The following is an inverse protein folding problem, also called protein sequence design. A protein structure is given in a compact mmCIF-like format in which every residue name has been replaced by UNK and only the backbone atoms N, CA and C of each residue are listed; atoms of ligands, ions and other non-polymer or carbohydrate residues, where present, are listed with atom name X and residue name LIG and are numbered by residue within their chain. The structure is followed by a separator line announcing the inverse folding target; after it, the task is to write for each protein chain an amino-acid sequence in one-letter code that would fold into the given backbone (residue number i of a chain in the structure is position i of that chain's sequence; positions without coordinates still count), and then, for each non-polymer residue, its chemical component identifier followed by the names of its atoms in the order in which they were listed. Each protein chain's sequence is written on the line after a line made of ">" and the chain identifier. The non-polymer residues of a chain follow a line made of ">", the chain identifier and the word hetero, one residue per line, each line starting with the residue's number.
data_IF_745949729377
#
_entry.id   IF_745949729377
#
_cell.length_a   1.000
_cell.length_b   1.000
_cell.length_c   1.000
_cell.angle_alpha   90.00
_cell.angle_beta   90.00
_cell.angle_gamma   90.00
#
_symmetry.space_group_name_H-M   'P 1'
#
loop_
_entity.id
_entity.type
_entity.pdbx_description
1 polymer ?
#
# COMPACT_ATOMS: atom_id res chain seq x y z
N UNK A 1 28.95 29.29 25.95
CA UNK A 1 30.17 28.30 25.60
C UNK A 1 29.72 26.93 25.31
N UNK A 2 29.74 26.64 24.08
CA UNK A 2 30.01 25.56 24.25
C UNK A 2 30.79 24.22 24.52
N UNK A 3 31.30 23.68 25.72
CA UNK A 3 31.84 22.74 26.12
C UNK A 3 32.30 21.51 25.38
N UNK A 4 33.65 21.50 24.97
CA UNK A 4 34.25 20.85 24.04
C UNK A 4 33.48 19.32 24.32
N UNK A 5 33.79 18.77 25.21
CA UNK A 5 33.28 17.85 26.22
C UNK A 5 32.01 16.96 25.72
N UNK A 6 30.52 18.40 25.10
CA UNK A 6 29.83 18.51 24.63
C UNK A 6 29.82 17.76 23.04
N UNK A 7 30.87 18.51 22.39
CA UNK A 7 30.99 18.73 20.71
C UNK A 7 31.46 17.34 20.56
N UNK A 8 32.26 16.53 21.07
CA UNK A 8 33.12 14.94 21.59
C UNK A 8 31.68 13.95 21.85
N UNK A 9 30.61 14.21 22.41
CA UNK A 9 29.87 13.39 22.92
C UNK A 9 28.45 13.15 21.77
N UNK A 10 28.65 14.25 21.36
CA UNK A 10 27.44 14.74 19.69
C UNK A 10 28.56 13.82 18.71
N UNK A 11 29.69 13.61 18.57
CA UNK A 11 30.22 12.92 17.54
C UNK A 11 30.30 11.76 18.23
N UNK A 12 30.55 11.12 18.99
CA UNK A 12 30.38 10.01 19.23
C UNK A 12 29.21 9.15 19.14
N UNK A 13 27.75 10.11 19.56
CA UNK A 13 26.29 9.41 18.89
C UNK A 13 26.39 9.88 17.78
N UNK A 14 26.92 10.58 17.11
CA UNK A 14 26.71 10.50 15.28
C UNK A 14 27.48 8.92 14.91
N UNK A 15 28.34 8.58 15.80
CA UNK A 15 29.37 7.55 15.23
C UNK A 15 28.30 6.08 15.31
N UNK A 16 27.59 5.99 16.51
CA UNK A 16 26.81 4.87 17.02
C UNK A 16 25.45 5.16 15.91
N UNK A 17 25.18 5.72 16.02
CA UNK A 17 23.88 6.14 14.45
C UNK A 17 24.71 5.62 13.15
N UNK A 18 25.62 6.50 12.92
CA UNK A 18 26.63 5.79 11.14
C UNK A 18 26.85 3.89 11.46
N UNK A 19 26.99 3.59 12.56
CA UNK A 19 27.20 2.40 12.61
C UNK A 19 26.10 1.69 12.36
N UNK A 20 25.03 2.00 13.01
CA UNK A 20 23.75 1.07 12.89
C UNK A 20 23.39 1.06 11.36
N UNK A 21 23.34 2.12 11.08
CA UNK A 21 22.62 2.95 9.50
C UNK A 21 23.44 2.25 8.34
N UNK A 22 24.87 2.37 8.53
CA UNK A 22 25.49 2.30 7.29
C UNK A 22 25.15 0.81 6.68
N UNK A 23 25.24 -0.52 7.33
CA UNK A 23 25.08 -1.83 7.33
C UNK A 23 24.13 -2.05 6.94
N UNK A 24 22.74 -1.30 7.64
CA UNK A 24 21.28 -1.43 7.06
C UNK A 24 21.03 -0.52 5.84
N UNK A 25 21.52 0.35 5.50
CA UNK A 25 20.81 1.52 4.18
C UNK A 25 20.97 -0.21 3.20
N UNK A 26 19.97 -0.52 2.13
CA UNK A 26 19.89 -0.79 1.40
C UNK A 26 20.79 -0.78 -0.15
N UNK A 27 21.35 -1.69 -0.34
CA UNK A 27 22.49 -2.08 -1.88
C UNK A 27 21.50 -2.12 -2.73
N UNK A 28 21.83 -1.87 -4.01
CA UNK A 28 21.18 -2.68 -5.33
C UNK A 28 21.33 -3.98 -5.00
N UNK A 29 22.07 -4.39 -5.12
CA UNK A 29 22.52 -6.24 -4.91
C UNK A 29 21.76 -6.97 -3.81
N UNK A 30 21.12 -6.17 -2.89
CA UNK A 30 20.30 -6.59 -2.09
C UNK A 30 19.04 -6.48 -2.85
N UNK A 31 18.63 -5.36 -3.16
CA UNK A 31 17.02 -5.29 -3.78
C UNK A 31 16.41 -5.90 -4.77
N UNK A 32 17.32 -6.98 -5.40
CA UNK A 32 17.12 -7.95 -6.70
C UNK A 32 15.32 -8.06 -7.31
N UNK A 33 14.65 -8.11 -5.89
CA UNK A 33 13.51 -8.84 -5.91
C UNK A 33 12.91 -7.73 -6.11
N UNK A 34 12.60 -6.53 -5.82
CA UNK A 34 11.75 -6.05 -5.69
C UNK A 34 12.10 -4.53 -6.80
N UNK A 35 13.67 -4.68 -7.44
CA UNK A 35 13.14 -4.35 -8.97
C UNK A 35 12.80 -4.95 -9.62
N UNK A 36 13.03 -6.16 -9.89
CA UNK A 36 12.23 -6.99 -10.83
C UNK A 36 10.48 -6.90 -10.61
N UNK A 37 10.10 -6.12 -8.74
CA UNK A 37 8.79 -6.42 -8.75
C UNK A 37 7.97 -4.95 -9.74
N UNK A 38 9.14 -4.25 -9.58
CA UNK A 38 9.26 -2.99 -10.30
C UNK A 38 8.97 -2.96 -11.18
N UNK A 39 9.69 -3.48 -11.98
CA UNK A 39 9.81 -3.57 -13.71
C UNK A 39 8.54 -4.57 -13.96
N UNK A 40 8.00 -5.81 -13.71
CA UNK A 40 6.82 -6.01 -13.91
C UNK A 40 5.53 -5.26 -13.61
N UNK A 41 5.46 -5.21 -12.57
CA UNK A 41 4.26 -3.63 -11.99
C UNK A 41 4.19 -2.47 -13.16
N UNK A 42 5.44 -1.97 -13.46
CA UNK A 42 5.78 -0.91 -14.41
C UNK A 42 4.97 -1.22 -15.73
N UNK A 43 5.04 -2.52 -16.40
CA UNK A 43 4.83 -3.31 -17.27
C UNK A 43 3.20 -3.50 -17.24
N UNK A 44 3.02 -3.81 -16.22
CA UNK A 44 1.54 -4.55 -16.34
C UNK A 44 0.27 -3.27 -15.51
N UNK A 45 1.56 -2.63 -15.27
CA UNK A 45 0.76 -1.07 -14.95
C UNK A 45 -0.12 -1.04 -13.49
N UNK A 46 0.08 -2.11 -12.60
CA UNK A 46 0.01 -1.74 -11.17
C UNK A 46 0.93 -2.78 -10.22
N UNK A 47 0.64 -3.06 -8.80
CA UNK A 47 1.84 -3.78 -8.29
C UNK A 47 0.27 -4.74 -7.39
N UNK A 48 0.95 -6.36 -7.95
CA UNK A 48 0.03 -7.18 -6.94
C UNK A 48 0.24 -6.82 -5.45
N UNK A 49 -0.73 -7.59 -4.38
CA UNK A 49 -0.87 -7.39 -2.89
C UNK A 49 0.82 -7.51 -2.28
N UNK A 50 0.96 -8.84 -2.91
CA UNK A 50 2.59 -9.32 -2.04
C UNK A 50 3.77 -8.43 -2.92
N UNK A 51 3.76 -8.08 -3.90
CA UNK A 51 4.76 -6.90 -4.50
C UNK A 51 4.57 -5.75 -3.89
N UNK A 52 3.71 -5.56 -3.72
CA UNK A 52 3.52 -3.93 -2.92
C UNK A 52 3.84 -3.94 -1.30
N UNK A 53 3.62 -5.37 -0.64
CA UNK A 53 3.91 -5.28 0.73
C UNK A 53 5.07 -5.49 0.93
N UNK A 54 6.16 -6.29 -0.33
CA UNK A 54 7.96 -6.37 -0.17
C UNK A 54 8.07 -4.92 -0.53
N UNK A 55 7.85 -3.75 -1.48
CA UNK A 55 8.03 -2.64 -1.50
C UNK A 55 8.01 -1.72 -0.34
N UNK A 56 6.82 -1.86 0.19
CA UNK A 56 6.34 -1.03 1.60
C UNK A 56 7.63 -1.34 2.65
N UNK A 57 7.98 -2.64 2.70
CA UNK A 57 8.63 -3.16 3.91
C UNK A 57 9.93 -2.36 3.60
N UNK A 58 10.29 -2.77 2.27
CA UNK A 58 11.91 -2.20 1.92
C UNK A 58 11.98 -0.28 2.44
N UNK A 59 10.66 0.12 1.46
CA UNK A 59 10.75 1.91 1.67
C UNK A 59 10.44 2.51 2.92
N UNK A 60 9.68 1.73 4.07
CA UNK A 60 9.72 2.12 5.41
C UNK A 60 10.48 1.57 6.08
N UNK A 61 11.49 0.85 5.97
CA UNK A 61 12.91 0.89 6.89
C UNK A 61 13.78 1.78 6.10
N UNK A 62 14.45 1.77 4.50
CA UNK A 62 14.59 3.15 4.12
C UNK A 62 14.48 4.66 4.53
N UNK A 63 13.37 4.65 5.06
CA UNK A 63 12.30 6.03 5.31
C UNK A 63 13.40 6.14 6.81
N UNK A 64 12.98 5.29 7.79
CA UNK A 64 13.53 5.63 8.83
C UNK A 64 15.14 5.71 8.88
N UNK A 65 15.68 4.60 8.49
CA UNK A 65 17.47 4.88 8.19
C UNK A 65 18.20 6.31 7.36
N UNK A 66 16.94 7.13 6.32
CA UNK A 66 17.00 8.45 6.33
C UNK A 66 16.92 8.88 7.16
N UNK A 67 16.13 8.97 7.87
CA UNK A 67 15.58 10.20 8.84
C UNK A 67 16.66 10.28 9.58
N UNK A 68 17.67 9.26 9.92
CA UNK A 68 18.21 9.25 11.45
C UNK A 68 19.76 9.33 10.69
N UNK A 69 20.06 9.33 9.65
CA UNK A 69 21.21 10.22 8.15
C UNK A 69 21.00 11.57 8.40
N UNK A 70 19.70 11.85 8.57
CA UNK A 70 19.20 13.57 8.16
C UNK A 70 19.57 14.04 9.54
N UNK A 71 18.87 13.40 10.64
CA UNK A 71 19.50 13.98 12.04
C UNK A 71 20.83 13.98 12.33
N UNK A 72 21.49 13.12 12.05
CA UNK A 72 22.77 13.30 12.23
C UNK A 72 23.98 14.66 11.32
N UNK A 73 23.06 15.01 10.43
CA UNK A 73 23.53 15.98 9.63
C UNK A 73 23.24 17.13 10.06
N UNK A 74 21.71 17.26 10.36
CA UNK A 74 21.47 18.53 11.06
C UNK A 74 22.15 18.97 12.55
N UNK A 75 21.74 17.63 13.62
CA UNK A 75 23.11 17.99 14.87
C UNK A 75 24.57 18.67 14.49
N UNK A 76 25.58 17.65 13.54
CA UNK A 76 26.36 18.06 13.27
C UNK A 76 26.80 19.39 12.93
N UNK A 77 25.75 19.76 12.07
CA UNK A 77 26.21 20.45 11.07
C UNK A 77 26.24 21.85 11.73
N UNK A 78 25.96 22.84 13.04
CA UNK A 78 26.48 23.68 13.73
C UNK A 78 27.64 23.43 14.39
N UNK A 79 28.08 22.67 14.30
CA UNK A 79 29.51 22.46 14.94
C UNK A 79 30.51 22.38 14.18
N UNK A 80 30.36 22.61 12.73
CA UNK A 80 31.35 22.77 11.89
C UNK A 80 31.72 24.29 11.13
N UNK A 81 31.48 24.96 12.44
CA UNK A 81 31.73 26.65 12.01
C UNK A 81 32.52 26.32 13.38
N UNK A 82 33.95 27.23 12.57
CA UNK A 82 34.62 27.33 13.32
C UNK A 82 34.87 28.38 14.58
N UNK A 83 34.21 29.22 14.86
CA UNK A 83 33.48 30.45 15.80
C UNK A 83 32.77 29.43 17.30
N UNK A 84 32.88 28.27 16.55
CA UNK A 84 31.44 27.35 17.82
C UNK A 84 32.56 26.48 18.23
N UNK A 85 33.36 25.47 17.47
CA UNK A 85 34.47 25.17 17.30
C UNK A 85 35.90 24.93 16.96
N UNK A 86 36.51 25.49 17.58
CA UNK A 86 37.75 26.66 16.91
C UNK A 86 38.65 24.80 17.55
N UNK A 87 38.75 23.84 17.35
CA UNK A 87 39.36 22.56 17.41
C UNK A 87 39.27 22.37 15.89
N UNK A 88 40.62 21.74 15.32
CA UNK A 88 40.96 21.81 13.95
C UNK A 88 40.44 20.07 13.87
N UNK A 89 41.42 19.37 14.51
CA UNK A 89 41.33 17.64 14.67
C UNK A 89 39.37 17.40 14.66
N UNK A 90 38.88 18.03 15.95
CA UNK A 90 37.43 17.75 16.06
C UNK A 90 36.75 18.37 15.08
N UNK A 91 36.96 19.41 14.40
CA UNK A 91 36.13 19.85 13.28
C UNK A 91 36.35 18.81 12.07
N UNK A 92 37.59 18.21 11.96
CA UNK A 92 37.35 17.18 10.62
C UNK A 92 36.61 16.20 11.06
N UNK A 93 36.97 15.57 12.48
CA UNK A 93 35.87 14.41 12.57
C UNK A 93 34.70 14.65 12.25
N UNK A 94 33.81 15.69 12.99
CA UNK A 94 32.78 15.91 13.08
C UNK A 94 32.46 16.05 11.14
N UNK A 95 33.27 16.56 10.70
CA UNK A 95 33.22 16.98 9.36
C UNK A 95 32.92 14.84 8.49
N UNK A 96 33.63 14.60 8.74
CA UNK A 96 33.45 13.14 8.44
C UNK A 96 32.23 12.19 8.55
N UNK A 97 31.94 12.30 10.00
CA UNK A 97 30.80 11.93 10.20
C UNK A 97 29.64 12.36 9.33
N UNK A 98 29.49 14.12 9.69
CA UNK A 98 28.45 14.59 8.47
C UNK A 98 28.37 14.04 7.35
N UNK A 99 29.49 14.53 6.63
CA UNK A 99 29.75 14.06 5.17
C UNK A 99 29.86 13.05 4.42
N UNK A 100 29.93 11.99 5.45
CA UNK A 100 29.31 10.38 5.10
C UNK A 100 28.21 10.14 4.93
N UNK A 101 27.38 10.83 6.20
CA UNK A 101 25.90 10.37 6.33
C UNK A 101 25.47 11.70 4.98
N UNK A 102 25.72 12.51 4.78
CA UNK A 102 24.95 13.34 3.29
C UNK A 102 25.42 12.79 2.06
N UNK A 103 26.87 12.06 1.93
CA UNK A 103 27.02 11.02 1.34
C UNK A 103 25.59 9.98 0.86
N UNK A 104 25.45 8.87 1.88
CA UNK A 104 25.23 7.92 2.14
C UNK A 104 23.52 8.54 1.52
N UNK A 105 22.66 9.25 1.64
CA UNK A 105 21.64 10.23 1.74
C UNK A 105 21.45 10.41 0.43
N UNK A 106 22.91 10.98 -0.33
CA UNK A 106 22.71 11.32 -1.76
C UNK A 106 22.86 10.40 -2.61
N UNK A 107 23.53 9.05 -2.30
CA UNK A 107 23.40 8.10 -3.06
C UNK A 107 22.48 7.20 -3.21
N UNK A 108 21.33 6.82 -1.70
CA UNK A 108 20.10 6.48 -1.99
C UNK A 108 19.19 6.96 -2.46
N UNK A 109 18.99 8.34 -2.46
CA UNK A 109 18.16 9.03 -3.03
C UNK A 109 18.14 9.05 -4.55
N UNK A 110 19.64 9.18 -5.08
CA UNK A 110 20.06 9.26 -6.33
C UNK A 110 19.41 7.76 -7.10
N UNK A 111 19.64 6.66 -6.31
CA UNK A 111 19.07 5.38 -7.14
C UNK A 111 17.36 5.51 -6.94
N UNK A 112 16.77 5.46 -6.07
CA UNK A 112 15.30 5.52 -5.83
C UNK A 112 14.71 6.61 -6.54
N UNK A 113 15.10 7.83 -6.85
CA UNK A 113 14.70 8.46 -7.77
C UNK A 113 15.40 8.34 -9.53
N UNK A 114 16.28 7.61 -9.77
CA UNK A 114 16.61 7.22 -11.06
C UNK A 114 15.73 5.84 -11.41
N UNK A 115 14.83 4.94 -10.07
CA UNK A 115 14.64 3.69 -10.44
C UNK A 115 13.05 3.71 -10.76
N UNK A 116 12.75 5.01 -10.27
CA UNK A 116 11.37 5.48 -10.38
C UNK A 116 10.82 6.72 -11.73
N UNK A 117 12.15 7.42 -12.06
CA UNK A 117 11.67 8.79 -13.09
C UNK A 117 11.31 8.32 -14.24
N UNK A 118 11.37 7.17 -14.88
CA UNK A 118 10.79 6.97 -15.91
C UNK A 118 9.63 6.09 -15.66
N UNK A 119 9.19 5.16 -14.58
CA UNK A 119 8.02 4.47 -14.28
C UNK A 119 7.49 5.09 -13.01
N UNK A 120 6.31 5.68 -13.84
CA UNK A 120 4.91 6.29 -13.07
C UNK A 120 4.08 5.19 -12.27
N UNK A 121 4.01 4.01 -12.85
CA UNK A 121 3.60 2.90 -11.32
C UNK A 121 4.48 2.51 -10.31
N UNK A 122 5.78 2.72 -10.56
CA UNK A 122 6.83 2.94 -9.00
C UNK A 122 6.42 4.30 -7.89
N UNK A 123 6.70 5.24 -8.92
CA UNK A 123 6.40 6.65 -8.84
C UNK A 123 5.14 6.29 -7.53
N UNK A 124 3.82 6.62 -8.74
CA UNK A 124 2.28 6.58 -7.85
C UNK A 124 2.24 5.73 -6.33
N UNK A 125 3.14 4.62 -6.78
CA UNK A 125 2.98 4.04 -5.39
C UNK A 125 3.97 3.98 -4.33
N UNK A 126 5.05 4.71 -4.09
CA UNK A 126 6.00 5.21 -3.47
C UNK A 126 5.48 6.37 -2.56
N UNK A 127 4.70 6.88 -3.66
CA UNK A 127 3.80 8.13 -3.28
C UNK A 127 2.18 8.06 -2.50
N UNK A 128 1.95 6.79 -2.51
CA UNK A 128 0.87 6.26 -2.24
C UNK A 128 0.61 6.58 -0.77
N UNK A 129 -0.08 6.88 0.40
CA UNK A 129 -0.51 6.64 1.59
C UNK A 129 -0.74 4.58 2.06
N UNK A 130 0.09 4.64 2.76
CA UNK A 130 -0.65 3.02 2.99
C UNK A 130 -0.19 3.39 5.44
N UNK A 131 -1.50 3.30 5.60
CA UNK A 131 -1.20 3.31 7.23
C UNK A 131 -0.70 2.44 7.13
N UNK A 132 -0.90 0.68 7.53
CA UNK A 132 -0.62 -0.10 7.95
C UNK A 132 1.24 0.06 8.04
N UNK A 133 1.90 1.07 7.06
CA UNK A 133 3.54 0.69 7.10
C UNK A 133 3.59 2.50 7.46
N UNK A 134 2.55 2.90 8.04
CA UNK A 134 2.88 4.68 8.53
C UNK A 134 3.42 5.28 7.93
N UNK A 135 2.98 5.20 6.23
CA UNK A 135 3.74 5.83 4.89
C UNK A 135 2.51 7.18 4.54
N UNK A 136 2.80 8.39 4.54
CA UNK A 136 2.35 9.11 4.38
C UNK A 136 2.49 9.60 2.36
N UNK A 137 1.38 10.39 2.08
CA UNK A 137 1.09 10.51 0.94
C UNK A 137 2.20 11.74 0.39
N UNK A 138 2.93 11.30 -0.65
CA UNK A 138 3.90 12.25 -1.63
C UNK A 138 5.03 12.38 -0.54
N UNK A 139 5.36 11.24 0.46
CA UNK A 139 6.86 10.77 0.56
C UNK A 139 7.84 10.97 0.27
N UNK A 140 8.09 10.08 -0.90
CA UNK A 140 8.96 10.22 -2.43
C UNK A 140 9.29 11.30 -3.28
N UNK A 141 8.18 12.02 -3.41
CA UNK A 141 8.26 13.28 -4.09
C UNK A 141 8.72 14.61 -3.25
N UNK A 142 9.02 14.63 -2.10
CA UNK A 142 9.38 15.12 -0.96
C UNK A 142 10.88 14.98 -1.40
N UNK A 143 11.04 13.63 -0.64
CA UNK A 143 12.95 13.36 -1.17
C UNK A 143 12.70 13.86 -2.41
N UNK A 144 12.56 13.56 -3.96
CA UNK A 144 12.87 14.19 -5.37
C UNK A 144 12.96 15.59 -4.97
N UNK A 145 11.69 16.88 -4.77
CA UNK A 145 11.96 17.53 -4.20
C UNK A 145 13.65 17.78 -4.08
N UNK A 146 13.64 17.53 -2.55
CA UNK A 146 14.62 17.83 -1.67
C UNK A 146 16.39 17.45 -2.35
N UNK A 147 16.17 16.25 -3.20
CA UNK A 147 17.32 15.77 -4.16
C UNK A 147 17.57 17.04 -5.00
N UNK A 148 16.64 17.68 -5.91
CA UNK A 148 16.46 18.67 -6.61
C UNK A 148 16.36 19.97 -6.45
N UNK A 149 16.92 20.31 -5.01
CA UNK A 149 17.25 21.44 -4.28
C UNK A 149 18.43 22.04 -4.86
N UNK A 150 18.16 23.50 -5.31
CA UNK A 150 19.69 23.87 -5.45
C UNK A 150 20.35 24.49 -4.44
N UNK A 151 19.68 25.03 -3.51
CA UNK A 151 19.87 25.22 -1.92
C UNK A 151 21.00 23.79 -1.50
N UNK A 152 20.80 23.13 -1.25
CA UNK A 152 20.93 21.70 -1.03
C UNK A 152 22.18 21.00 -1.82
N UNK A 153 22.24 21.07 -2.68
CA UNK A 153 23.34 21.15 -4.01
C UNK A 153 24.46 21.63 -3.81
N UNK A 154 24.48 23.13 -3.81
CA UNK A 154 25.15 24.23 -3.50
C UNK A 154 26.33 23.70 -2.25
N UNK A 155 25.76 23.22 -1.08
CA UNK A 155 25.83 22.85 0.19
C UNK A 155 26.59 21.68 -0.08
N UNK A 156 26.40 20.53 -0.76
CA UNK A 156 26.90 19.29 -1.00
C UNK A 156 28.03 19.40 -1.49
N UNK A 157 27.85 20.46 -2.57
CA UNK A 157 29.49 20.98 -3.66
C UNK A 157 30.59 21.36 -3.16
N UNK A 158 29.78 22.57 -1.70
CA UNK A 158 30.82 23.33 -1.05
C UNK A 158 31.58 21.47 0.04
N UNK A 159 30.81 21.08 0.37
CA UNK A 159 31.44 19.57 1.42
C UNK A 159 32.46 19.04 0.62
N UNK A 160 31.76 18.19 -0.53
CA UNK A 160 32.45 17.93 -1.52
C UNK A 160 33.92 18.51 -1.40
N UNK A 161 33.89 19.48 -1.92
CA UNK A 161 35.74 20.36 -2.23
C UNK A 161 36.41 20.23 -1.05
N UNK A 162 35.69 20.50 0.06
CA UNK A 162 36.39 20.88 1.62
C UNK A 162 36.72 19.28 2.06
N UNK A 163 35.76 18.18 1.55
CA UNK A 163 35.97 16.61 1.60
C UNK A 163 37.87 16.08 0.59
N UNK A 164 37.66 16.47 -0.44
CA UNK A 164 38.66 16.63 -1.48
C UNK A 164 39.73 17.21 -1.04
N UNK A 165 40.14 18.26 -0.87
CA UNK A 165 40.97 18.91 -0.33
C UNK A 165 41.55 18.68 1.06
N UNK A 166 40.92 18.28 1.77
CA UNK A 166 41.21 17.34 3.21
C UNK A 166 41.08 15.94 3.28
N UNK A 167 41.17 15.39 2.60
CA UNK A 167 40.64 13.82 2.37
C UNK A 167 42.12 13.47 3.32
N UNK A 168 43.06 13.25 3.12
CA UNK A 168 44.11 12.47 4.39
C UNK A 168 44.02 12.94 5.56
N UNK A 169 43.55 13.95 5.90
CA UNK A 169 43.23 14.73 7.19
C UNK A 169 42.14 14.29 8.19
N UNK A 170 41.07 13.90 6.96
CA UNK A 170 39.48 13.47 7.20
C UNK A 170 40.04 11.81 7.98
N UNK A 171 40.93 11.34 7.30
CA UNK A 171 40.70 9.61 7.27
C UNK A 171 41.40 9.57 8.51
N UNK A 172 42.80 10.48 8.91
CA UNK A 172 43.72 10.28 9.97
C UNK A 172 42.89 10.72 11.33
N UNK A 173 41.92 11.79 11.41
CA UNK A 173 41.48 12.32 12.51
C UNK A 173 40.06 11.53 13.01
N UNK A 174 40.10 10.62 11.77
CA UNK A 174 38.67 9.72 12.19
C UNK A 174 40.13 8.41 12.60
N UNK A 175 40.65 7.93 12.39
CA UNK A 175 41.77 7.32 12.41
C UNK A 175 41.79 7.19 14.15
N UNK A 176 42.87 8.38 14.46
CA UNK A 176 42.53 8.64 15.66
C UNK A 176 41.64 8.80 16.98
N UNK A 177 40.12 8.62 16.42
CA UNK A 177 39.16 8.80 17.43
C UNK A 177 38.41 7.40 17.16
N UNK A 178 39.15 6.30 16.69
CA UNK A 178 38.65 5.13 16.71
C UNK A 178 37.21 5.02 15.84
N UNK A 179 37.39 5.82 14.52
CA UNK A 179 36.22 5.87 13.21
C UNK A 179 36.73 5.13 12.39
N UNK A 180 37.52 4.31 12.02
CA UNK A 180 38.24 3.70 10.43
C UNK A 180 37.04 3.78 9.69
N UNK A 181 36.51 2.60 10.43
CA UNK A 181 34.93 2.36 9.29
C UNK A 181 34.43 3.54 8.44
N UNK A 182 34.25 4.62 9.48
CA UNK A 182 33.97 6.21 8.64
C UNK A 182 34.35 6.39 7.30
N UNK A 183 35.76 6.24 7.37
CA UNK A 183 36.65 6.75 6.32
C UNK A 183 36.73 5.12 5.33
N UNK A 184 36.23 4.21 5.73
CA UNK A 184 36.36 3.33 4.66
C UNK A 184 34.96 3.76 3.80
N UNK A 185 34.05 3.92 4.37
CA UNK A 185 32.52 4.29 3.58
C UNK A 185 32.60 4.85 2.94
N UNK A 186 33.67 6.34 3.56
CA UNK A 186 33.51 7.56 2.80
C UNK A 186 34.33 7.54 1.52
N UNK A 187 35.38 6.24 1.25
CA UNK A 187 36.01 5.85 0.38
C UNK A 187 35.10 5.15 -0.56
N UNK A 188 34.13 4.03 -0.14
CA UNK A 188 33.65 3.47 -0.68
C UNK A 188 32.57 3.97 -1.30
N UNK A 189 31.44 5.29 -1.23
CA UNK A 189 30.73 6.45 -1.61
C UNK A 189 31.73 7.54 -2.68
N UNK A 190 32.98 7.48 -2.27
CA UNK A 190 33.60 8.11 -3.77
C UNK A 190 32.86 7.89 -5.14
N UNK A 191 32.57 6.65 -5.79
CA UNK A 191 32.49 6.38 -7.27
C UNK A 191 31.22 7.18 -7.10
N UNK A 192 30.16 7.55 -6.01
CA UNK A 192 29.13 8.11 -6.28
C UNK A 192 29.08 9.46 -5.96
N UNK A 193 29.53 10.03 -5.67
CA UNK A 193 29.93 11.41 -5.56
C UNK A 193 29.28 12.45 -6.82
N UNK A 194 28.44 13.12 -7.13
CA UNK A 194 27.61 13.90 -7.75
C UNK A 194 28.99 15.16 -7.94
N UNK A 195 30.03 15.38 -9.12
CA UNK A 195 30.85 16.28 -9.28
C UNK A 195 30.41 16.83 -10.38
N UNK A 196 29.44 17.38 -10.97
CA UNK A 196 28.53 18.12 -12.14
C UNK A 196 27.40 18.78 -11.33
N UNK A 197 27.37 19.95 -11.34
CA UNK A 197 26.53 21.40 -11.57
C UNK A 197 25.62 21.20 -12.80
N UNK A 198 26.31 20.55 -13.63
CA UNK A 198 25.35 20.98 -15.07
C UNK A 198 24.00 19.92 -14.92
N UNK A 199 24.52 18.19 -14.25
CA UNK A 199 23.43 17.62 -13.99
C UNK A 199 22.30 17.49 -13.16
N UNK A 200 22.91 18.65 -12.26
CA UNK A 200 21.82 19.08 -10.97
C UNK A 200 20.87 20.35 -11.73
N UNK A 201 21.39 21.09 -12.71
CA UNK A 201 19.93 21.76 -13.21
C UNK A 201 19.50 21.31 -13.85
N UNK A 202 20.22 20.17 -14.92
CA UNK A 202 19.13 19.35 -15.71
C UNK A 202 17.74 18.19 -14.55
N UNK A 203 18.36 18.22 -13.55
CA UNK A 203 17.36 17.57 -12.72
C UNK A 203 16.82 18.52 -12.13
N UNK A 204 17.02 19.66 -11.77
CA UNK A 204 15.87 20.65 -11.40
C UNK A 204 14.71 20.71 -12.44
N UNK A 205 15.17 21.06 -13.36
CA UNK A 205 14.37 21.31 -15.06
C UNK A 205 13.40 20.37 -14.89
N UNK A 206 13.85 18.73 -15.18
CA UNK A 206 13.35 17.84 -15.11
C UNK A 206 12.10 17.25 -14.14
N UNK A 207 12.47 17.81 -12.95
CA UNK A 207 11.60 18.07 -11.60
C UNK A 207 10.44 18.95 -11.88
N UNK A 208 10.75 20.19 -12.03
CA UNK A 208 9.68 21.39 -12.58
C UNK A 208 8.64 20.72 -13.44
N UNK A 209 9.07 20.31 -14.45
CA UNK A 209 8.77 19.59 -15.87
C UNK A 209 7.57 18.35 -14.96
N UNK A 210 7.94 17.49 -14.34
CA UNK A 210 7.29 16.80 -14.07
C UNK A 210 6.08 17.39 -13.09
N UNK A 211 6.84 17.81 -11.89
CA UNK A 211 5.67 18.28 -11.16
C UNK A 211 4.73 19.41 -11.59
N UNK A 212 4.84 19.92 -12.88
CA UNK A 212 3.73 20.71 -13.78
C UNK A 212 2.96 19.72 -14.38
N UNK A 213 2.98 18.37 -14.53
CA UNK A 213 2.44 17.44 -14.98
C UNK A 213 1.28 16.91 -14.14
N UNK A 214 2.06 16.48 -13.03
CA UNK A 214 1.29 16.08 -11.66
C UNK A 214 0.19 17.40 -11.35
N UNK A 215 0.10 18.05 -11.11
CA UNK A 215 -0.76 18.99 -10.63
C UNK A 215 -1.41 19.20 -11.60
N UNK A 216 -1.84 19.20 -12.84
CA UNK A 216 -3.05 18.87 -13.88
C UNK A 216 -3.44 17.69 -13.47
N UNK A 217 -3.03 16.61 -13.69
CA UNK A 217 -3.57 15.65 -12.96
C UNK A 217 -4.86 15.05 -11.59
N UNK A 218 -3.79 15.93 -10.55
CA UNK A 218 -4.40 16.09 -9.24
C UNK A 218 -5.77 16.78 -9.51
N UNK A 219 -6.03 18.12 -10.19
CA UNK A 219 -7.16 18.69 -10.30
C UNK A 219 -8.38 17.48 -10.65
N UNK A 220 -8.38 17.16 -11.89
CA UNK A 220 -8.86 15.98 -12.61
C UNK A 220 -9.08 15.33 -11.44
N UNK A 221 -8.67 15.05 -10.69
CA UNK A 221 -8.36 13.01 -9.90
C UNK A 221 -9.84 13.57 -8.72
N UNK A 222 -9.31 15.15 -7.60
CA UNK A 222 -10.29 15.34 -6.84
C UNK A 222 -12.00 16.00 -7.51
N UNK A 223 -11.65 16.47 -8.92
CA UNK A 223 -13.36 16.13 -9.32
C UNK A 223 -14.00 15.26 -9.45
N UNK A 224 -13.06 13.79 -10.09
CA UNK A 224 -13.86 12.60 -10.58
C UNK A 224 -13.85 12.43 -8.90
N UNK A 225 -13.17 12.33 -8.08
CA UNK A 225 -13.30 11.73 -6.23
C UNK A 225 -14.36 12.26 -5.82
N UNK A 226 -15.19 13.19 -5.76
CA UNK A 226 -16.26 14.30 -6.05
C UNK A 226 -17.51 13.49 -6.48
N UNK A 227 -17.31 13.22 -7.53
CA UNK A 227 -18.55 12.38 -8.38
C UNK A 227 -18.69 11.17 -8.13
N UNK A 228 -17.64 10.32 -8.16
CA UNK A 228 -17.67 8.80 -7.27
C UNK A 228 -17.94 8.92 -6.37
N UNK A 229 -17.95 9.21 -4.87
CA UNK A 229 -18.27 9.40 -3.62
C UNK A 229 -19.99 9.68 -4.23
N UNK A 230 -20.72 11.18 -4.69
CA UNK A 230 -21.98 10.93 -4.73
C UNK A 230 -22.75 9.77 -5.15
N UNK A 231 -22.25 9.79 -6.33
CA UNK A 231 -22.70 8.52 -6.73
C UNK A 231 -22.67 7.03 -6.06
N UNK A 232 -21.82 6.81 -6.07
CA UNK A 232 -21.49 5.34 -5.05
C UNK A 232 -22.25 5.25 -3.61
N UNK A 233 -22.08 6.18 -2.70
CA UNK A 233 -23.03 6.40 -1.42
C UNK A 233 -24.28 6.85 -1.88
N UNK A 234 -24.97 7.05 -2.80
CA UNK A 234 -26.47 6.84 -3.32
C UNK A 234 -26.95 6.18 -3.54
N UNK A 235 -25.85 5.45 -4.39
CA UNK A 235 -26.30 4.40 -5.15
C UNK A 235 -26.19 3.07 -4.00
N UNK A 236 -25.08 3.07 -2.91
CA UNK A 236 -25.20 2.07 -1.89
C UNK A 236 -26.29 2.24 -0.58
N UNK A 237 -27.23 3.33 -0.62
CA UNK A 237 -27.89 3.67 0.67
C UNK A 237 -29.64 3.73 -0.16
N UNK A 238 -29.42 3.46 -0.99
CA UNK A 238 -31.05 3.22 -2.08
C UNK A 238 -31.48 1.89 -1.85
N UNK A 239 -32.48 1.87 -1.70
CA UNK A 239 -33.59 0.60 -2.05
C UNK A 239 -34.35 0.21 -2.87
N UNK A 240 -34.50 -0.32 -3.41
CA UNK A 240 -35.41 -0.60 -4.75
C UNK A 240 -36.77 -0.65 -4.60
N UNK A 241 -37.51 0.82 -4.65
CA UNK A 241 -38.77 0.97 -4.41
C UNK A 241 -39.82 -0.19 -5.08
N UNK A 242 -40.44 -1.11 -4.03
CA UNK A 242 -41.58 -1.87 -5.16
C UNK A 242 -41.35 -3.13 -4.78
N UNK A 243 -40.37 -3.65 -4.19
CA UNK A 243 -39.27 -4.89 -4.30
C UNK A 243 -39.77 -6.04 -2.89
N UNK A 244 -39.98 -4.75 -1.91
CA UNK A 244 -40.11 -5.31 -0.80
C UNK A 244 -40.86 -4.64 0.28
N UNK A 245 -42.13 -5.29 1.03
CA UNK A 245 -42.74 -3.94 1.89
C UNK A 245 -42.29 -3.80 3.14
N UNK A 246 -42.15 -2.69 3.85
CA UNK A 246 -41.29 -2.20 4.95
C UNK A 246 -41.29 -3.39 6.07
N UNK A 247 -42.09 -4.44 6.32
CA UNK A 247 -41.92 -4.85 7.13
C UNK A 247 -41.19 -6.35 6.95
N UNK A 248 -41.10 -6.84 5.95
CA UNK A 248 -41.03 -8.49 5.65
C UNK A 248 -39.33 -8.35 5.83
N UNK A 249 -38.92 -9.41 6.93
CA UNK A 249 -37.54 -10.12 7.15
C UNK A 249 -36.89 -10.55 5.90
N UNK A 250 -35.02 -10.54 6.39
CA UNK A 250 -34.31 -10.55 5.63
C UNK A 250 -34.48 -12.35 5.34
N UNK A 251 -34.12 -12.80 4.90
CA UNK A 251 -34.65 -14.71 3.79
C UNK A 251 -33.20 -15.21 5.18
N UNK A 252 -32.57 -14.63 4.98
CA UNK A 252 -31.42 -15.44 6.32
C UNK A 252 -32.19 -15.46 7.79
N UNK A 253 -32.91 -15.91 8.48
CA UNK A 253 -33.28 -15.91 9.63
C UNK A 253 -32.18 -16.17 10.60
N UNK A 254 -32.70 -15.81 12.35
CA UNK A 254 -31.29 -15.87 13.05
C UNK A 254 -31.45 -17.30 13.54
N UNK A 255 -31.78 -18.29 13.24
CA UNK A 255 -31.59 -19.78 13.48
C UNK A 255 -30.91 -20.35 12.48
N UNK A 256 -31.10 -19.87 10.77
CA UNK A 256 -29.94 -19.88 10.07
C UNK A 256 -28.32 -19.53 10.41
N UNK A 257 -28.61 -18.02 10.86
CA UNK A 257 -27.52 -17.78 11.18
C UNK A 257 -26.25 -18.56 12.02
N UNK A 258 -27.24 -18.80 13.33
CA UNK A 258 -26.90 -19.64 14.21
C UNK A 258 -26.10 -20.80 13.70
N UNK A 259 -26.80 -22.05 13.02
CA UNK A 259 -26.66 -23.07 12.01
C UNK A 259 -25.44 -23.04 11.29
N UNK A 260 -25.66 -21.72 10.46
CA UNK A 260 -23.96 -20.99 9.67
C UNK A 260 -22.79 -21.47 10.17
N UNK A 261 -22.74 -20.37 10.92
CA UNK A 261 -22.06 -19.70 12.29
C UNK A 261 -21.21 -20.84 12.80
N UNK A 262 -22.40 -22.32 13.33
CA UNK A 262 -21.57 -23.61 13.89
C UNK A 262 -20.45 -24.13 12.49
N UNK A 263 -20.73 -23.46 10.99
CA UNK A 263 -20.29 -24.39 10.08
C UNK A 263 -18.98 -23.87 9.25
N UNK A 264 -18.84 -22.18 10.23
CA UNK A 264 -17.65 -21.61 9.91
C UNK A 264 -16.45 -21.59 10.17
N UNK A 265 -15.72 -21.78 9.15
CA UNK A 265 -13.90 -21.58 9.93
C UNK A 265 -13.28 -20.36 9.38
N UNK A 266 -12.08 -20.01 10.07
CA UNK A 266 -10.87 -19.07 9.64
C UNK A 266 -10.68 -19.31 8.69
N UNK A 267 -10.90 -18.22 7.47
CA UNK A 267 -10.62 -18.28 6.10
C UNK A 267 -11.73 -18.45 5.35
N UNK A 268 -12.28 -19.11 5.88
CA UNK A 268 -14.05 -19.00 5.01
C UNK A 268 -14.49 -17.66 4.62
N UNK A 269 -14.37 -17.27 3.20
CA UNK A 269 -15.07 -16.06 3.09
C UNK A 269 -16.60 -15.94 2.69
N UNK A 270 -17.84 -15.18 2.72
CA UNK A 270 -18.58 -15.30 2.37
C UNK A 270 -19.50 -14.28 1.19
N UNK A 271 -19.87 -15.02 0.35
CA UNK A 271 -20.14 -13.92 -0.40
C UNK A 271 -22.11 -13.68 -1.01
N UNK A 272 -22.43 -12.50 -0.83
CA UNK A 272 -23.91 -12.04 0.08
C UNK A 272 -24.68 -11.22 -0.86
N UNK A 273 -25.79 -11.42 -0.74
CA UNK A 273 -27.09 -10.77 -1.43
C UNK A 273 -28.21 -9.94 -0.90
N UNK A 274 -28.40 -9.16 -0.72
CA UNK A 274 -29.85 -8.42 -0.35
C UNK A 274 -30.61 -7.99 -1.25
N UNK A 275 -31.81 -8.68 -1.27
CA UNK A 275 -32.27 -8.52 -3.02
C UNK A 275 -33.09 -7.19 -3.11
N UNK A 276 -33.10 -6.77 -2.11
CA UNK A 276 -33.71 -4.69 -1.83
C UNK A 276 -32.74 -4.14 -2.50
N UNK A 277 -31.47 -4.55 -2.50
CA UNK A 277 -30.42 -3.49 -2.92
C UNK A 277 -30.09 -2.68 -4.17
N UNK A 278 -30.42 -1.68 -4.63
CA UNK A 278 -30.24 -1.10 -5.77
C UNK A 278 -28.32 -1.20 -6.41
N UNK A 279 -28.11 -1.66 -5.50
CA UNK A 279 -26.54 -2.21 -6.02
C UNK A 279 -26.64 -3.16 -6.74
N UNK A 280 -27.50 -4.46 -6.70
CA UNK A 280 -27.62 -5.30 -7.68
C UNK A 280 -28.05 -4.72 -8.70
N UNK A 281 -28.27 -3.80 -9.07
CA UNK A 281 -28.67 -3.40 -11.01
C UNK A 281 -27.39 -2.62 -11.58
N UNK A 282 -26.27 -1.47 -10.75
CA UNK A 282 -25.35 -1.14 -10.67
C UNK A 282 -23.78 -2.27 -10.64
N UNK A 283 -23.73 -2.98 -10.05
CA UNK A 283 -22.48 -4.10 -9.82
C UNK A 283 -23.23 -5.13 -10.93
N UNK A 284 -21.70 -6.18 -11.50
CA UNK A 284 -22.15 -7.21 -12.54
C UNK A 284 -22.45 -8.02 -11.43
N UNK A 285 -23.51 -8.97 -12.08
CA UNK A 285 -23.30 -10.58 -11.09
C UNK A 285 -24.61 -10.54 -10.50
N UNK A 286 -24.92 -11.90 -10.00
CA UNK A 286 -25.69 -11.92 -9.10
C UNK A 286 -25.19 -11.26 -7.82
N UNK A 287 -24.15 -11.84 -7.36
CA UNK A 287 -23.20 -10.96 -6.14
C UNK A 287 -22.65 -10.09 -5.95
N UNK A 288 -23.34 -9.51 -5.45
CA UNK A 288 -22.63 -8.13 -4.83
C UNK A 288 -21.83 -7.66 -3.88
N UNK A 289 -21.67 -8.39 -2.79
CA UNK A 289 -20.77 -8.29 -1.77
C UNK A 289 -19.96 -9.88 -1.58
N UNK A 290 -18.97 -9.70 -0.61
CA UNK A 290 -17.94 -10.93 -0.25
C UNK A 290 -17.46 -10.23 1.44
N UNK A 291 -17.19 -10.74 1.98
CA UNK A 291 -16.78 -10.46 3.21
C UNK A 291 -15.78 -11.57 3.75
N UNK A 292 -14.94 -11.81 4.69
CA UNK A 292 -13.62 -12.63 5.41
C UNK A 292 -14.17 -13.10 6.75
N UNK A 293 -14.51 -14.58 7.18
CA UNK A 293 -14.64 -14.94 8.31
C UNK A 293 -13.34 -15.30 8.96
N UNK A 294 -13.18 -14.04 10.39
CA UNK A 294 -11.86 -15.05 11.17
C UNK A 294 -12.46 -15.69 11.98
N UNK A 295 -13.17 -16.96 12.13
CA UNK A 295 -14.05 -17.26 13.21
C UNK A 295 -13.99 -16.98 14.10
N UNK A 296 -13.71 -17.53 15.44
CA UNK A 296 -14.29 -17.08 16.94
C UNK A 296 -12.98 -16.90 17.47
N UNK A 297 -12.54 -16.10 18.69
CA UNK A 297 -11.59 -16.73 19.57
C UNK A 297 -10.54 -17.04 19.72
N UNK A 298 -11.21 -18.56 20.02
CA UNK A 298 -10.56 -19.79 20.40
C UNK A 298 -9.61 -20.39 19.16
N UNK A 299 -10.52 -20.47 17.87
CA UNK A 299 -10.00 -20.58 16.50
C UNK A 299 -8.62 -19.86 16.08
N UNK A 300 -9.00 -18.46 16.57
CA UNK A 300 -7.78 -17.50 16.02
C UNK A 300 -6.55 -17.45 17.06
N UNK A 301 -6.44 -18.08 18.18
CA UNK A 301 -5.90 -18.45 18.94
C UNK A 301 -4.88 -19.84 18.61
N UNK A 302 -5.93 -20.96 17.79
CA UNK A 302 -5.57 -22.04 17.48
C UNK A 302 -4.36 -21.73 16.09
N UNK A 303 -4.60 -20.92 15.51
CA UNK A 303 -3.84 -20.42 14.42
C UNK A 303 -3.32 -19.38 14.57
N UNK A 304 -3.04 -18.61 15.80
CA UNK A 304 -1.71 -18.01 16.30
C UNK A 304 -1.80 -16.51 15.37
N UNK A 305 -3.11 -16.07 15.17
CA UNK A 305 -3.53 -15.03 14.72
C UNK A 305 -2.98 -13.71 15.51
N UNK A 306 -2.94 -12.41 14.80
CA UNK A 306 -2.67 -10.55 15.96
C UNK A 306 -4.13 -11.25 16.54
N UNK A 307 -4.59 -10.37 17.60
CA UNK A 307 -5.39 -9.66 18.52
C UNK A 307 -5.94 -8.94 17.62
N UNK A 308 -7.68 -8.58 17.88
CA UNK A 308 -8.24 -7.73 17.25
C UNK A 308 -9.03 -7.05 18.31
N UNK A 309 -9.26 -5.85 18.32
CA UNK A 309 -9.69 -5.12 19.43
C UNK A 309 -11.15 -5.49 19.96
N UNK A 310 -11.85 -6.18 18.86
CA UNK A 310 -13.39 -6.78 19.42
C UNK A 310 -13.35 -8.15 19.15
N UNK A 311 -12.81 -8.62 20.27
CA UNK A 311 -12.50 -10.27 20.56
C UNK A 311 -14.04 -11.14 19.84
N UNK A 312 -15.05 -10.19 20.43
CA UNK A 312 -16.75 -10.93 19.87
C UNK A 312 -16.08 -10.54 18.30
N UNK A 313 -15.82 -9.89 17.62
CA UNK A 313 -16.08 -10.12 15.68
C UNK A 313 -15.65 -11.33 15.35
N UNK A 314 -16.28 -11.60 14.58
CA UNK A 314 -16.18 -12.66 13.73
C UNK A 314 -15.75 -12.75 12.04
N UNK A 315 -16.05 -11.83 11.61
CA UNK A 315 -16.04 -11.06 10.25
C UNK A 315 -14.82 -9.89 9.83
N UNK A 316 -14.44 -10.16 8.66
CA UNK A 316 -14.28 -8.88 8.50
C UNK A 316 -14.39 -8.38 7.69
N UNK A 317 -14.90 -6.84 7.16
CA UNK A 317 -15.25 -6.97 5.82
C UNK A 317 -15.36 -5.09 5.85
N UNK A 318 -15.61 -4.72 4.48
CA UNK A 318 -15.51 -3.54 4.32
C UNK A 318 -16.81 -2.88 3.54
N UNK A 319 -17.41 -2.14 4.74
CA UNK A 319 -18.40 -1.59 4.49
C UNK A 319 -18.17 0.36 3.74
N UNK A 320 -18.96 1.25 3.85
CA UNK A 320 -18.76 2.45 3.43
C UNK A 320 -18.02 3.01 4.50
N UNK A 321 -18.36 2.66 6.11
CA UNK A 321 -17.62 3.43 6.95
C UNK A 321 -16.29 2.66 7.37
N UNK A 322 -15.67 1.84 6.17
CA UNK A 322 -14.44 1.79 6.04
C UNK A 322 -14.45 -0.02 6.31
N UNK A 323 -12.97 -0.46 6.53
CA UNK A 323 -12.46 -1.78 7.04
C UNK A 323 -12.75 -1.99 8.13
N UNK A 324 -13.93 -2.79 8.80
CA UNK A 324 -14.14 -3.20 10.21
C UNK A 324 -14.14 -4.49 11.21
N UNK A 325 -13.69 -4.90 12.10
CA UNK A 325 -14.69 -6.46 12.64
C UNK A 325 -16.19 -6.27 12.57
N UNK A 326 -16.52 -7.17 12.71
CA UNK A 326 -18.21 -7.34 12.21
C UNK A 326 -18.77 -8.40 13.00
N UNK A 327 -19.73 -8.79 13.69
CA UNK A 327 -20.67 -9.56 13.99
C UNK A 327 -20.72 -10.45 12.84
N UNK A 328 -21.04 -11.69 12.65
CA UNK A 328 -21.43 -12.38 11.52
C UNK A 328 -23.53 -12.43 11.76
N UNK A 329 -24.05 -11.97 12.78
CA UNK A 329 -25.41 -11.87 12.77
C UNK A 329 -25.46 -10.51 11.58
N UNK A 330 -24.48 -9.47 11.77
CA UNK A 330 -24.94 -8.39 10.90
C UNK A 330 -24.40 -8.85 9.45
N UNK A 331 -23.45 -9.36 9.16
CA UNK A 331 -23.05 -9.74 7.49
C UNK A 331 -23.84 -10.75 7.40
N UNK A 332 -24.65 -11.37 7.81
CA UNK A 332 -25.75 -12.41 7.24
C UNK A 332 -27.35 -12.29 7.63
N UNK A 333 -27.44 -10.88 7.38
CA UNK A 333 -28.68 -9.84 7.80
C UNK A 333 -29.16 -9.88 5.97
N UNK A 334 -29.07 -11.20 5.55
CA UNK A 334 -29.16 -10.92 3.92
C UNK A 334 -30.24 -11.77 3.35
N UNK A 335 -30.50 -11.84 1.80
CA UNK A 335 -31.62 -12.87 1.60
C UNK A 335 -31.35 -13.87 0.58
N UNK A 336 -29.52 -14.26 -0.04
CA UNK A 336 -28.66 -15.52 -0.08
C UNK A 336 -27.21 -15.10 0.18
N UNK A 337 -26.94 -16.16 0.71
CA UNK A 337 -25.35 -15.83 0.26
C UNK A 337 -25.18 -17.50 0.09
N UNK A 338 -23.10 -17.62 -0.04
CA UNK A 338 -22.47 -18.88 -0.29
C UNK A 338 -21.06 -18.78 0.60
N UNK A 339 -21.07 -19.98 0.81
CA UNK A 339 -19.13 -19.75 1.80
C UNK A 339 -18.49 -20.62 0.93
N UNK A 340 -17.32 -19.70 0.52
CA UNK A 340 -16.03 -20.43 0.40
C UNK A 340 -15.15 -21.00 1.25
N UNK A 341 -14.35 -21.88 1.09
CA UNK A 341 -13.16 -22.54 2.65
C UNK A 341 -12.02 -22.84 1.45
N UNK A 342 -10.92 -22.03 1.83
CA UNK A 342 -9.77 -22.31 1.46
C UNK A 342 -9.08 -23.69 1.73
N UNK A 343 -8.58 -24.13 0.61
CA UNK A 343 -7.91 -25.50 0.94
C UNK A 343 -6.19 -25.06 1.09
N UNK A 344 -5.99 -24.63 2.11
CA UNK A 344 -4.76 -24.28 2.00
C UNK A 344 -4.01 -24.38 3.69
N UNK A 345 -2.61 -24.97 3.67
CA UNK A 345 -2.17 -25.23 4.98
C UNK A 345 -2.17 -24.17 5.72
N UNK A 346 -1.99 -24.53 7.41
CA UNK A 346 -2.58 -23.44 8.35
C UNK A 346 -1.45 -22.08 8.38
N UNK A 347 -0.13 -22.55 7.73
CA UNK A 347 0.97 -21.24 8.13
C UNK A 347 0.56 -20.56 6.59
N UNK A 348 -0.10 -21.22 5.78
CA UNK A 348 -0.35 -19.59 4.72
C UNK A 348 -1.99 -19.34 5.22
N UNK A 349 -2.72 -20.25 5.43
CA UNK A 349 -3.92 -19.42 6.19
C UNK A 349 -3.60 -18.58 7.05
N UNK A 350 -2.59 -18.57 8.02
CA UNK A 350 -1.95 -17.92 8.98
C UNK A 350 -1.21 -16.61 8.47
N UNK A 351 -0.91 -16.41 7.65
CA UNK A 351 -0.12 -15.39 6.47
C UNK A 351 -1.42 -14.60 5.82
N UNK A 352 -2.68 -15.06 5.26
CA UNK A 352 -3.14 -14.38 4.60
C UNK A 352 -4.32 -13.98 5.72
N UNK A 353 -4.96 -14.24 6.73
CA UNK A 353 -5.63 -13.65 7.79
C UNK A 353 -4.68 -12.78 8.80
N UNK A 354 -3.74 -12.90 8.84
CA UNK A 354 -2.88 -12.14 9.04
C UNK A 354 -2.57 -10.57 8.22
N UNK A 355 -1.86 -11.05 7.11
CA UNK A 355 -2.60 -9.93 5.88
C UNK A 355 -3.97 -9.38 5.87
N UNK A 356 -4.85 -9.81 6.28
CA UNK A 356 -6.43 -9.21 6.24
C UNK A 356 -6.69 -8.50 7.53
N UNK A 357 -6.06 -9.05 8.81
CA UNK A 357 -6.10 -8.06 9.94
C UNK A 357 -5.56 -6.94 9.86
N UNK A 358 -4.78 -7.22 9.20
CA UNK A 358 -3.88 -5.67 9.40
C UNK A 358 -4.82 -4.63 8.35
N UNK A 359 -5.58 -5.14 7.83
CA UNK A 359 -6.47 -4.22 6.40
C UNK A 359 -7.42 -3.14 7.43
N UNK A 360 -7.63 -3.68 8.62
CA UNK A 360 -8.72 -3.09 9.56
C UNK A 360 -8.12 -1.50 9.84
N UNK A 361 -9.72 -0.97 10.13
CA UNK A 361 -9.24 1.15 9.95
C UNK A 361 -9.10 1.26 8.62
N UNK A 362 -8.87 1.09 7.22
CA UNK A 362 -8.97 1.48 6.42
C UNK A 362 -10.08 2.07 5.82
N UNK A 363 -10.57 3.27 4.97
CA UNK A 363 -11.18 3.89 4.89
C UNK A 363 -12.35 3.00 3.48
N UNK A 364 -13.50 3.09 3.18
CA UNK A 364 -13.57 2.79 2.00
C UNK A 364 -13.40 3.00 0.95
N UNK A 365 -12.92 2.63 -0.32
CA UNK A 365 -12.62 2.67 -1.60
C UNK A 365 -13.71 3.17 -2.41
N UNK A 366 -14.50 3.88 -2.31
CA UNK A 366 -15.62 4.50 -3.26
C UNK A 366 -15.54 4.64 -4.96
N UNK A 367 -13.85 4.80 -5.28
CA UNK A 367 -13.57 4.81 -6.94
C UNK A 367 -13.27 3.35 -7.53
N UNK A 368 -13.00 2.13 -6.69
CA UNK A 368 -13.59 0.74 -7.17
C UNK A 368 -11.88 0.82 -7.94
N UNK A 369 -10.96 1.25 -6.87
CA UNK A 369 -9.58 0.99 -7.95
C UNK A 369 -8.67 0.10 -7.49
N UNK A 370 -8.50 -1.49 -7.51
CA UNK A 370 -7.82 -2.02 -6.79
C UNK A 370 -6.40 -1.86 -6.91
N UNK A 371 -5.47 -0.76 -7.84
CA UNK A 371 -4.24 -0.59 -7.81
C UNK A 371 -3.81 0.05 -6.60
N UNK A 372 -4.41 0.32 -5.35
CA UNK A 372 -4.40 1.48 -4.48
C UNK A 372 -4.74 0.52 -3.24
N UNK A 373 -3.83 0.70 -1.89
CA UNK A 373 -4.04 -0.03 -1.00
C UNK A 373 -4.32 0.94 0.31
N UNK A 374 -4.81 1.97 -0.04
CA UNK A 374 -4.66 3.62 1.13
C UNK A 374 -6.61 3.19 1.83
N UNK A 375 -7.35 2.90 1.01
CA UNK A 375 -8.89 2.42 0.85
C UNK A 375 -9.08 1.18 0.30
N UNK A 376 -9.87 0.51 0.79
CA UNK A 376 -10.39 -0.83 0.11
C UNK A 376 -11.82 -0.87 0.07
N UNK A 377 -12.18 -1.59 -0.84
CA UNK A 377 -13.70 -2.22 -1.25
C UNK A 377 -13.83 -3.90 -0.52
N UNK A 378 -15.03 -4.16 -0.35
CA UNK A 378 -15.35 -5.64 0.49
C UNK A 378 -14.81 -6.91 -0.36
N UNK A 379 -14.80 -6.88 -1.39
CA UNK A 379 -14.27 -7.95 -2.55
C UNK A 379 -12.30 -7.76 -2.57
N UNK A 380 -11.95 -6.78 -2.35
CA UNK A 380 -10.52 -6.53 -1.82
C UNK A 380 -10.00 -6.75 -0.73
N UNK A 381 -10.53 -6.76 0.36
CA UNK A 381 -10.26 -7.66 1.48
C UNK A 381 -10.14 -8.46 1.41
N UNK A 382 -10.46 -9.81 0.80
CA UNK A 382 -10.31 -11.19 0.18
C UNK A 382 -9.27 -11.10 -0.75
N UNK A 383 -9.02 -10.07 -1.61
CA UNK A 383 -7.62 -10.23 -2.69
C UNK A 383 -6.43 -9.56 -1.84
N UNK A 384 -6.73 -8.75 -1.28
CA UNK A 384 -5.28 -8.81 -0.57
C UNK A 384 -4.90 -9.96 0.69
N UNK A 385 -5.94 -10.63 0.93
CA UNK A 385 -5.62 -11.33 1.88
C UNK A 385 -4.95 -12.72 1.15
N UNK A 386 -5.62 -13.06 0.32
CA UNK A 386 -5.30 -14.55 -0.50
C UNK A 386 -3.83 -14.35 -1.62
N UNK A 387 -3.93 -13.23 -2.49
CA UNK A 387 -3.08 -12.96 -3.62
C UNK A 387 -1.69 -13.49 -3.21
N UNK A 388 -1.20 -14.35 -3.94
CA UNK A 388 0.31 -14.52 -3.65
C UNK A 388 0.37 -14.97 -2.25
N UNK A 389 -0.42 -15.97 -2.07
CA UNK A 389 -0.17 -16.77 -0.42
C UNK A 389 -0.02 -18.09 -1.05
N UNK A 390 0.54 -18.85 -0.92
CA UNK A 390 0.94 -20.17 -1.28
C UNK A 390 0.68 -20.03 -2.99
N UNK A 391 0.04 -21.18 -3.27
CA UNK A 391 -0.02 -20.90 -4.91
C UNK A 391 -1.84 -20.37 -5.17
N UNK A 392 -2.05 -18.83 -4.60
CA UNK A 392 -3.58 -18.52 -4.38
C UNK A 392 -2.83 -17.24 -5.63
N UNK A 393 -3.67 -17.31 -6.43
CA UNK A 393 -3.63 -15.79 -7.77
C UNK A 393 -4.92 -15.41 -7.59
N UNK A 394 -5.23 -14.22 -8.03
CA UNK A 394 -6.51 -13.53 -8.45
C UNK A 394 -5.57 -12.26 -9.70
N UNK A 395 -6.97 -12.36 -10.51
CA UNK A 395 -6.80 -11.46 -11.70
C UNK A 395 -7.65 -10.45 -11.89
N UNK A 396 -7.05 -8.93 -11.86
CA UNK A 396 -7.95 -7.88 -12.25
C UNK A 396 -8.85 -7.46 -13.29
N UNK A 397 -10.05 -7.46 -13.51
CA UNK A 397 -10.56 -7.18 -14.60
C UNK A 397 -10.56 -5.85 -14.88
N UNK A 398 -10.55 -5.23 -16.18
CA UNK A 398 -10.75 -3.71 -16.56
C UNK A 398 -12.29 -3.53 -16.62
N UNK A 399 -12.45 -2.27 -15.75
CA UNK A 399 -13.97 -2.45 -15.82
C UNK A 399 -14.20 -0.48 -16.00
N UNK A 400 -14.61 -0.08 -17.00
CA UNK A 400 -14.86 1.14 -16.92
C UNK A 400 -13.35 2.34 -16.61
N UNK A 401 -12.41 1.70 -17.26
CA UNK A 401 -11.07 2.29 -17.09
C UNK A 401 -10.16 2.13 -15.65
N UNK A 402 -11.32 1.25 -15.01
CA UNK A 402 -10.26 0.74 -13.56
C UNK A 402 -10.12 -0.40 -13.69
N UNK A 403 -9.19 -1.32 -12.44
CA UNK A 403 -9.12 -2.07 -12.21
C UNK A 403 -9.81 -2.66 -10.98
N UNK A 404 -10.21 -3.99 -11.33
CA UNK A 404 -11.35 -4.37 -10.21
C UNK A 404 -11.26 -6.17 -10.39
N UNK A 405 -11.81 -6.22 -9.00
CA UNK A 405 -12.43 -7.82 -9.07
C UNK A 405 -13.47 -7.89 -8.04
N UNK A 406 -14.31 -7.67 -8.87
CA UNK A 406 -15.91 -8.06 -8.55
C UNK A 406 -15.86 -9.14 -7.19
N UNK A 407 -16.95 -9.42 -6.20
CA UNK A 407 -17.18 -10.45 -5.59
C UNK A 407 -17.67 -11.21 -6.04
N UNK A 408 -18.74 -11.35 -7.45
CA UNK A 408 -18.92 -12.72 -8.24
C UNK A 408 -17.58 -12.95 -9.41
N UNK A 409 -16.84 -12.29 -9.65
CA UNK A 409 -15.43 -12.38 -10.21
C UNK A 409 -14.32 -13.07 -9.60
N UNK A 410 -14.60 -12.85 -7.95
CA UNK A 410 -13.75 -13.44 -6.83
C UNK A 410 -13.96 -14.96 -6.42
N UNK A 411 -15.54 -14.97 -6.81
CA UNK A 411 -16.31 -15.96 -6.25
C UNK A 411 -15.82 -16.99 -7.61
N UNK A 412 -15.87 -16.41 -8.86
CA UNK A 412 -15.21 -16.90 -9.74
C UNK A 412 -13.89 -17.68 -10.19
N UNK A 413 -13.68 -17.05 -9.96
CA UNK A 413 -11.53 -16.98 -9.99
C UNK A 413 -11.04 -18.28 -8.80
N UNK A 414 -12.09 -18.14 -7.24
CA UNK A 414 -11.90 -18.76 -6.32
C UNK A 414 -12.04 -20.39 -6.76
N UNK A 415 -13.02 -20.75 -7.25
CA UNK A 415 -13.80 -21.93 -7.78
C UNK A 415 -12.78 -22.53 -8.64
N UNK A 416 -12.43 -21.45 -9.76
CA UNK A 416 -11.43 -22.25 -11.21
C UNK A 416 -10.48 -22.42 -10.73
N UNK A 417 -9.64 -21.99 -9.64
CA UNK A 417 -8.48 -22.33 -9.31
C UNK A 417 -8.31 -23.79 -8.25
N UNK A 418 -9.58 -24.37 -7.98
CA UNK A 418 -9.02 -25.82 -7.41
C UNK A 418 -9.03 -25.50 -5.81
N UNK A 419 -8.28 -24.10 -5.23
CA UNK A 419 -7.84 -24.02 -3.86
C UNK A 419 -8.92 -23.68 -2.98
N UNK A 420 -10.76 -23.26 -3.34
CA UNK A 420 -11.21 -23.19 -2.56
C UNK A 420 -12.63 -23.95 -2.88
N UNK A 421 -13.44 -24.24 -1.83
CA UNK A 421 -14.49 -25.07 -2.44
C UNK A 421 -15.85 -24.43 -1.60
N UNK A 422 -16.78 -25.01 -2.07
CA UNK A 422 -17.98 -24.61 -1.56
C UNK A 422 -18.86 -25.37 -0.55
N UNK A 423 -18.40 -24.92 0.80
CA UNK A 423 -19.03 -25.61 2.09
C UNK A 423 -20.82 -25.57 1.83
N UNK A 424 -21.40 -24.27 1.77
CA UNK A 424 -22.60 -24.06 1.76
C UNK A 424 -23.47 -22.94 1.48
N UNK A 425 -24.79 -23.03 0.53
CA UNK A 425 -25.04 -21.76 0.39
C UNK A 425 -27.23 -21.83 0.28
N UNK A 426 -27.32 -20.43 0.78
CA UNK A 426 -29.26 -19.95 1.08
C UNK A 426 -29.12 -19.20 -0.52
N UNK A 427 -30.75 -19.23 -0.31
CA UNK A 427 -30.92 -17.96 -0.52
C UNK A 427 -31.37 -18.07 -2.39
N UNK A 428 -30.46 -19.16 -3.38
CA UNK A 428 -30.48 -18.66 -4.36
C UNK A 428 -31.66 -19.82 -5.22
N UNK A 429 -33.08 -18.57 -5.60
CA UNK A 429 -33.96 -19.27 -6.35
C UNK A 429 -34.92 -20.11 -5.45
N UNK A 430 -34.41 -20.41 -4.39
CA UNK A 430 -35.34 -21.31 -3.02
C UNK A 430 -34.78 -21.31 -1.45
N UNK A 431 -35.59 -21.41 -0.67
CA UNK A 431 -35.49 -20.76 0.34
C UNK A 431 -34.63 -22.24 1.34
N UNK A 432 -33.87 -23.04 0.50
CA UNK A 432 -32.91 -24.38 0.85
C UNK A 432 -31.50 -23.96 1.26
N UNK A 433 -30.78 -24.30 2.72
CA UNK A 433 -29.44 -24.30 2.50
C UNK A 433 -29.15 -25.96 2.06
N UNK A 434 -28.01 -25.54 1.11
CA UNK A 434 -27.97 -27.01 0.22
C UNK A 434 -26.02 -26.87 0.89
N UNK A 435 -25.71 -28.00 0.82
CA UNK A 435 -23.87 -28.51 0.76
C UNK A 435 -23.66 -29.26 -0.24
N UNK A 436 -22.07 -29.30 -0.28
CA UNK A 436 -21.77 -29.94 -1.17
C UNK A 436 -22.01 -29.89 -2.61
N UNK A 437 -22.15 -30.85 -3.45
CA UNK A 437 -22.25 -31.22 -4.78
C UNK A 437 -23.21 -30.11 -5.30
N UNK A 438 -24.61 -30.24 -4.67
CA UNK A 438 -25.70 -29.70 -4.33
C UNK A 438 -25.75 -28.48 -4.49
N UNK A 439 -24.92 -27.70 -3.51
CA UNK A 439 -24.52 -26.07 -3.23
C UNK A 439 -23.95 -25.66 -4.50
N UNK A 440 -22.76 -26.65 -4.99
CA UNK A 440 -21.41 -26.17 -6.33
C UNK A 440 -22.58 -25.89 -7.51
N UNK A 441 -23.21 -27.08 -7.75
CA UNK A 441 -24.26 -27.08 -8.99
C UNK A 441 -25.18 -25.38 -8.67
N UNK A 442 -25.52 -25.34 -7.84
CA UNK A 442 -26.36 -24.49 -7.57
C UNK A 442 -25.51 -22.84 -7.83
N UNK A 443 -24.71 -22.83 -7.46
CA UNK A 443 -23.84 -21.42 -7.84
C UNK A 443 -23.33 -21.51 -9.05
N UNK A 444 -22.57 -22.68 -9.60
CA UNK A 444 -22.07 -22.48 -10.98
C UNK A 444 -23.92 -21.92 -12.05
N UNK A 445 -24.51 -22.48 -11.27
CA UNK A 445 -25.65 -21.56 -12.16
C UNK A 445 -26.26 -20.26 -12.02
N UNK A 446 -26.19 -19.63 -11.00
CA UNK A 446 -25.66 -17.94 -11.09
C UNK A 446 -24.56 -17.27 -11.72
N UNK A 447 -23.54 -17.89 -11.70
CA UNK A 447 -22.28 -17.20 -12.29
C UNK A 447 -22.32 -17.39 -14.22
N UNK A 448 -23.26 -17.55 -14.48
CA UNK A 448 -23.61 -17.07 -15.86
C UNK A 448 -22.33 -17.89 -16.75
N UNK A 449 -22.42 -18.21 -18.33
CA UNK A 449 -21.21 -17.99 -18.91
C UNK A 449 -20.37 -16.90 -19.37
N UNK A 450 -19.27 -17.51 -19.68
CA UNK A 450 -18.72 -16.21 -19.70
C UNK A 450 -18.69 -15.15 -20.68
N UNK A 451 -19.37 -13.78 -20.42
CA UNK A 451 -19.90 -13.07 -21.42
C UNK A 451 -18.72 -11.85 -21.89
N UNK A 452 -17.94 -11.98 -22.91
CA UNK A 452 -17.01 -11.31 -23.86
C UNK A 452 -18.03 -10.05 -23.72
N UNK A 453 -17.69 -8.81 -22.43
CA UNK A 453 -18.05 -7.99 -22.91
C UNK A 453 -19.04 -7.69 -21.90
N UNK A 454 -19.40 -7.49 -20.68
CA UNK A 454 -20.17 -6.97 -19.99
C UNK A 454 -20.46 -5.38 -20.69
N UNK A 455 -21.73 -4.98 -21.29
CA UNK A 455 -21.71 -3.52 -22.09
C UNK A 455 -21.08 -2.53 -21.00
N UNK A 456 -20.68 -1.17 -21.56
CA UNK A 456 -20.53 -0.07 -21.27
C UNK A 456 -22.09 -0.02 -20.06
N UNK A 457 -21.68 0.92 -18.55
CA UNK A 457 -22.73 1.71 -18.40
C UNK A 457 -23.23 3.01 -18.93
N UNK A 458 -23.92 2.85 -20.16
CA UNK A 458 -24.14 3.76 -20.86
C UNK A 458 -25.58 4.43 -20.28
N UNK A 459 -25.53 5.04 -19.55
CA UNK A 459 -26.32 5.80 -18.13
C UNK A 459 -26.12 6.76 -17.58
N UNK A 460 -25.02 7.68 -18.04
CA UNK A 460 -25.03 9.33 -17.76
C UNK A 460 -25.90 9.92 -18.78
N UNK A 461 -26.89 11.06 -19.07
CA UNK A 461 -27.31 11.96 -19.65
C UNK A 461 -26.67 12.52 -20.84
N UNK A 462 -26.61 11.68 -22.04
CA UNK A 462 -26.01 12.66 -23.25
C UNK A 462 -26.36 14.49 -23.35
N UNK A 463 -25.43 15.16 -22.19
CA UNK A 463 -25.67 16.57 -22.33
C UNK A 463 -24.44 16.68 -24.16
N UNK A 464 -25.92 17.06 -24.92
CA UNK A 464 -25.44 17.93 -26.17
C UNK A 464 -25.15 19.41 -25.96
N UNK A 465 -23.63 19.07 -26.27
CA UNK A 465 -22.87 20.19 -26.72
C UNK A 465 -23.93 21.11 -27.49
N UNK A 466 -24.40 22.09 -27.43
CA UNK A 466 -24.71 22.93 -28.74
C UNK A 466 -23.69 24.12 -28.71
N UNK A 467 -22.81 23.11 -29.87
CA UNK A 467 -21.97 24.58 -30.14
C UNK A 467 -22.88 25.89 -30.12
N UNK A 468 -22.52 26.85 -29.87
CA UNK A 468 -22.21 27.99 -30.30
C UNK A 468 -21.68 29.11 -30.99
N UNK A 469 -21.63 28.94 -31.70
CA UNK A 469 -21.03 29.96 -33.02
C UNK A 469 -21.14 31.66 -32.18
N UNK A 470 -20.41 31.99 -32.88
CA UNK A 470 -20.11 33.38 -32.64
C UNK A 470 -20.81 34.34 -31.64
N UNK A 471 -20.20 35.61 -31.27
CA UNK A 471 -19.64 36.61 -32.08
C UNK A 471 -18.21 37.02 -31.16
#
# INVERSE_FOLDING_TARGET
>A
MNDRTSQEHLADSAWRTLSAVAPALPRSSALKQEIRDAMEAQERGYYLPDEDERLRNVYTSYLGLRTALWETVLTLRPLLDERRNPDWELRLRIFGLAFCSTAMLMRSARFIVTLARDRPVVWNKLDEAEPRFDLEAKSFTSIYRSFSSARWMWRYHEAWRFYNTHREEIAEALRKADMDLVAEWLHAEEPFFEKSRREFIKRKIRYRLHAFKLRQIAGYKRVMFHLFRLSGSAIADMKQPFTRRAHEEHRVTPELRCTTEKMLQPGDFLVTRHDDAMSNLFLPGFWPHASLSLGNSAQRSDLDLPPIHHPEANVLEAKKDGVLFRHLDETLSVDAFVVLRPRLENHFLKEALTRAISHEGKLYDFVFDFRKADKLVCSEVVYRAYHGVGPVSFELVKRSGKLVLSAEDLLRQALASGFFEIILCYGVGDNQMLQGRAAEAKILSTLGKKSPDSAPLEGLPKFGLKTSRAI
#
